data_IF_894547077831
#
_entry.id   IF_894547077831
#
_cell.length_a   1.000
_cell.length_b   1.000
_cell.length_c   1.000
_cell.angle_alpha   90.00
_cell.angle_beta   90.00
_cell.angle_gamma   90.00
#
_symmetry.space_group_name_H-M   'P 1'
#
loop_
_entity.id
_entity.type
_entity.pdbx_description
1 polymer ?
#
# COMPACT_ATOMS: atom_id res chain seq x y z
N UNK A 1 -11.49 -1.03 13.93
CA UNK A 1 -10.63 -2.69 13.79
C UNK A 1 -10.83 -2.35 11.69
N UNK A 2 -10.00 -3.08 11.45
CA UNK A 2 -9.69 -3.39 10.00
C UNK A 2 -8.59 -4.70 9.96
N UNK A 3 -9.22 -5.53 9.25
CA UNK A 3 -8.31 -6.86 8.75
C UNK A 3 -7.70 -6.86 7.61
N UNK A 4 -6.20 -7.06 8.19
CA UNK A 4 -5.42 -6.86 6.88
C UNK A 4 -4.69 -8.40 6.42
N UNK A 5 -5.02 -8.34 4.89
CA UNK A 5 -4.46 -10.08 4.48
C UNK A 5 -3.61 -9.75 3.20
N UNK A 6 -2.58 -10.75 3.24
CA UNK A 6 -2.12 -10.61 2.23
C UNK A 6 -2.71 -12.02 1.70
N UNK A 7 -2.41 -11.87 0.27
CA UNK A 7 -3.99 -12.48 -0.75
C UNK A 7 -2.75 -13.05 -1.88
N UNK A 8 -3.67 -14.00 -2.41
CA UNK A 8 -2.95 -15.31 -3.71
C UNK A 8 -3.43 -13.98 -4.32
N UNK A 9 -2.06 -14.21 -5.76
CA UNK A 9 -2.02 -13.02 -6.45
C UNK A 9 -3.65 -13.12 -7.65
N UNK A 10 -3.70 -11.93 -8.12
CA UNK A 10 -4.69 -11.80 -8.58
C UNK A 10 -4.67 -10.60 -9.83
N UNK A 11 -5.33 -11.38 -11.23
CA UNK A 11 -4.35 -10.54 -12.27
C UNK A 11 -4.90 -9.46 -12.60
N UNK A 12 -6.11 -8.88 -12.15
CA UNK A 12 -6.95 -7.73 -12.07
C UNK A 12 -6.82 -6.47 -11.01
N UNK A 13 -6.27 -7.13 -10.10
CA UNK A 13 -6.52 -5.95 -8.92
C UNK A 13 -4.36 -6.34 -8.27
N UNK A 14 -3.82 -5.21 -7.78
CA UNK A 14 -3.08 -5.44 -6.95
C UNK A 14 -3.43 -5.61 -5.45
N UNK A 15 -4.49 -4.61 -5.15
CA UNK A 15 -4.26 -4.35 -3.86
C UNK A 15 -6.09 -4.19 -3.73
N UNK A 16 -6.71 -4.50 -2.61
CA UNK A 16 -8.51 -4.31 -2.66
C UNK A 16 -8.41 -3.76 -0.99
N UNK A 17 -9.37 -2.29 -0.71
CA UNK A 17 -9.90 -2.28 0.35
C UNK A 17 -11.51 -2.12 -0.32
N UNK A 18 -11.95 -2.66 1.39
CA UNK A 18 -13.11 -3.08 1.05
C UNK A 18 -13.43 -2.05 2.58
N UNK A 19 -15.02 -1.10 2.42
CA UNK A 19 -15.72 -0.95 3.83
C UNK A 19 -16.24 -1.35 4.18
N UNK A 20 -16.89 -0.94 5.69
CA UNK A 20 -17.61 -1.96 6.68
C UNK A 20 -18.65 -1.69 5.84
N UNK A 21 -19.78 -3.16 5.92
CA UNK A 21 -20.72 -3.58 5.04
C UNK A 21 -21.19 -4.56 6.35
N UNK A 22 -23.29 -4.41 6.00
CA UNK A 22 -23.61 -5.64 7.25
C UNK A 22 -22.59 -6.82 8.52
N UNK A 23 -22.33 -5.59 9.21
CA UNK A 23 -21.15 -5.72 10.57
C UNK A 23 -20.11 -6.21 10.33
N UNK A 24 -19.78 -6.35 9.18
CA UNK A 24 -18.44 -6.54 8.40
C UNK A 24 -17.43 -5.26 8.79
N UNK A 25 -16.25 -5.70 9.37
CA UNK A 25 -15.68 -4.38 9.57
C UNK A 25 -14.72 -3.83 8.41
N UNK A 26 -13.86 -3.34 8.53
CA UNK A 26 -12.71 -3.05 7.16
C UNK A 26 -12.41 -4.00 6.81
N UNK A 27 -11.82 -4.23 5.04
CA UNK A 27 -11.03 -5.16 5.04
C UNK A 27 -9.31 -4.66 3.49
N UNK A 28 -8.50 -5.13 4.17
CA UNK A 28 -7.92 -4.68 3.31
C UNK A 28 -6.92 -6.18 2.69
N UNK A 29 -6.73 -6.11 1.10
CA UNK A 29 -6.05 -7.35 0.79
C UNK A 29 -4.98 -6.59 -0.32
N UNK A 30 -3.71 -7.55 -0.04
CA UNK A 30 -2.83 -6.64 -1.47
C UNK A 30 -2.18 -8.45 -1.75
N UNK A 31 -1.79 -8.58 -2.92
CA UNK A 31 -0.87 -9.48 -3.29
C UNK A 31 0.06 -9.96 -3.24
N UNK A 32 0.46 -11.30 -2.79
CA UNK A 32 1.71 -11.96 -2.33
C UNK A 32 2.70 -11.83 -2.95
N UNK A 33 2.81 -11.11 -4.79
CA UNK A 33 3.80 -11.75 -5.53
C UNK A 33 4.37 -10.09 -6.22
N UNK A 34 3.84 -9.33 -5.34
CA UNK A 34 4.47 -7.83 -5.75
C UNK A 34 5.76 -7.56 -5.34
N UNK A 35 6.80 -7.02 -5.88
CA UNK A 35 8.32 -6.79 -5.12
C UNK A 35 8.11 -5.32 -4.14
N UNK A 36 8.94 -5.44 -3.37
CA UNK A 36 8.74 -4.85 -1.97
C UNK A 36 8.50 -3.25 -1.83
N UNK A 37 8.76 -2.71 -3.14
CA UNK A 37 8.15 -0.99 -3.72
C UNK A 37 6.47 -1.31 -4.01
N UNK A 38 6.54 -2.31 -4.60
CA UNK A 38 5.36 -2.66 -5.39
C UNK A 38 4.54 -2.62 -4.12
N UNK A 39 4.72 -3.59 -3.68
CA UNK A 39 3.95 -4.11 -2.25
C UNK A 39 3.82 -2.84 -0.89
N UNK A 40 4.82 -1.97 -0.62
CA UNK A 40 4.70 -0.89 0.05
C UNK A 40 3.56 0.15 -0.74
N UNK A 41 3.54 0.55 -1.76
CA UNK A 41 2.98 1.47 -2.60
C UNK A 41 1.59 0.77 -2.76
N UNK A 42 1.35 0.12 -3.11
CA UNK A 42 0.02 -0.91 -2.94
C UNK A 42 -0.46 -0.54 -1.50
N UNK A 43 0.07 -1.24 -0.66
CA UNK A 43 -0.28 -0.82 0.84
C UNK A 43 -0.65 0.14 1.01
N UNK A 44 -0.09 1.04 1.09
CA UNK A 44 -0.60 2.60 1.32
C UNK A 44 -0.98 2.91 0.59
N UNK A 45 -1.17 2.84 -0.50
CA UNK A 45 -2.91 3.02 -1.39
C UNK A 45 -3.84 2.50 -0.63
N UNK A 46 -4.44 1.32 -0.06
CA UNK A 46 -5.37 0.56 0.48
C UNK A 46 -5.63 1.53 1.76
N UNK A 47 -4.54 1.72 2.31
CA UNK A 47 -4.74 2.33 3.68
C UNK A 47 -5.21 4.00 3.55
N UNK A 48 -4.81 4.24 2.47
CA UNK A 48 -5.25 5.85 1.93
C UNK A 48 -6.62 5.71 1.96
N UNK A 49 -7.09 4.62 1.31
CA UNK A 49 -8.70 4.73 1.71
C UNK A 49 -9.49 4.03 2.65
N UNK A 50 -8.73 3.59 3.54
CA UNK A 50 -9.38 3.53 5.02
C UNK A 50 -9.14 4.47 5.53
N UNK A 51 -8.42 5.38 5.55
CA UNK A 51 -8.13 6.56 6.58
C UNK A 51 -8.98 7.70 6.26
N UNK A 52 -9.14 7.82 4.52
CA UNK A 52 -10.51 8.17 4.12
C UNK A 52 -12.04 8.14 3.92
N UNK A 53 -11.63 6.97 4.15
CA UNK A 53 -12.92 6.28 5.01
C UNK A 53 -13.25 6.98 6.79
N UNK A 54 -12.53 6.48 7.17
CA UNK A 54 -12.59 7.13 8.69
C UNK A 54 -12.79 8.41 9.06
N UNK A 55 -12.54 9.60 8.39
CA UNK A 55 -12.46 10.86 8.41
C UNK A 55 -13.84 11.32 7.20
N UNK A 56 -14.33 10.81 6.51
CA UNK A 56 -14.93 11.56 5.24
C UNK A 56 -16.40 10.51 4.77
N UNK A 57 -16.04 9.09 5.83
CA UNK A 57 -17.41 8.06 5.48
C UNK A 57 -17.42 7.88 3.48
N UNK A 58 -18.71 7.68 3.12
CA UNK A 58 -18.92 7.51 1.48
C UNK A 58 -18.94 9.10 1.02
N UNK A 59 -18.84 10.08 1.77
CA UNK A 59 -19.14 11.37 0.92
C UNK A 59 -18.75 12.33 0.29
N UNK A 60 -17.14 11.61 0.16
CA UNK A 60 -15.84 11.87 -1.21
C UNK A 60 -15.57 11.09 -1.93
N UNK A 61 -15.27 11.32 -3.29
CA UNK A 61 -14.99 10.81 -4.32
C UNK A 61 -13.91 9.65 -3.99
N UNK A 62 -13.80 8.57 -4.69
CA UNK A 62 -12.63 7.60 -4.89
C UNK A 62 -11.35 8.05 -5.17
N UNK A 63 -10.30 8.34 -4.54
CA UNK A 63 -9.32 9.15 -5.28
C UNK A 63 -9.46 10.60 -5.24
N UNK A 64 -10.23 11.45 -4.92
CA UNK A 64 -10.65 12.50 -5.08
C UNK A 64 -9.36 13.27 -3.75
N UNK A 65 -9.42 14.68 -3.92
CA UNK A 65 -8.56 15.47 -2.97
C UNK A 65 -7.70 14.96 -1.56
N UNK A 66 -9.23 14.26 -0.98
CA UNK A 66 -9.51 13.76 0.44
C UNK A 66 -8.12 12.80 0.81
N UNK A 67 -8.63 12.11 -0.37
CA UNK A 67 -7.45 10.82 -0.63
C UNK A 67 -6.21 10.92 -1.00
N UNK A 68 -5.79 11.82 -1.56
CA UNK A 68 -4.58 12.23 -2.29
C UNK A 68 -3.89 12.87 -0.89
N UNK A 69 -4.87 13.73 -0.06
CA UNK A 69 -3.94 14.33 0.84
C UNK A 69 -3.50 13.29 1.98
N UNK A 70 -4.20 12.17 2.37
CA UNK A 70 -4.22 11.02 2.83
C UNK A 70 -3.42 10.05 2.84
N UNK A 71 -2.87 9.45 1.03
CA UNK A 71 -2.05 8.80 0.75
C UNK A 71 -0.85 9.82 0.97
N UNK A 72 -0.69 11.00 0.52
CA UNK A 72 1.18 12.20 0.92
C UNK A 72 1.30 11.57 2.13
N UNK A 73 0.15 12.18 2.97
CA UNK A 73 0.38 12.22 4.40
C UNK A 73 0.86 11.03 4.82
N UNK A 74 0.62 9.86 4.20
CA UNK A 74 0.87 8.22 4.65
C UNK A 74 2.31 7.53 4.06
N UNK A 75 2.60 8.69 2.74
CA UNK A 75 3.82 8.43 1.99
C UNK A 75 4.89 9.06 2.05
N UNK A 76 4.99 10.31 3.24
CA UNK A 76 6.39 11.09 3.35
C UNK A 76 6.97 10.23 4.49
N UNK A 77 6.71 9.78 5.67
CA UNK A 77 7.30 9.08 6.17
C UNK A 77 8.55 7.77 5.77
N UNK A 78 8.12 7.61 4.73
CA UNK A 78 8.40 6.80 3.71
C UNK A 78 9.85 7.16 2.47
N UNK A 79 9.26 8.27 2.20
CA UNK A 79 10.12 9.09 1.06
C UNK A 79 11.39 10.01 2.06
N UNK A 80 11.10 10.57 3.63
CA UNK A 80 11.66 11.08 4.48
C UNK A 80 13.21 10.48 4.65
N UNK A 81 12.71 8.78 4.75
CA UNK A 81 13.49 7.45 5.46
C UNK A 81 14.66 7.34 4.02
N UNK A 82 14.22 7.73 2.41
CA UNK A 82 15.16 7.82 1.45
C UNK A 82 15.00 5.91 1.28
N UNK A 83 14.31 5.23 1.73
CA UNK A 83 14.06 3.85 1.52
C UNK A 83 14.05 3.08 -0.09
N UNK A 84 13.44 4.30 -1.05
CA UNK A 84 13.46 4.38 -1.95
C UNK A 84 14.82 4.07 -3.32
N UNK A 85 14.75 3.72 -4.16
CA UNK A 85 16.01 4.33 -5.29
C UNK A 85 15.50 5.07 -6.04
N UNK A 86 16.08 5.80 -6.70
CA UNK A 86 15.90 7.53 -6.94
C UNK A 86 14.90 7.44 -8.19
N UNK A 87 14.64 6.27 -8.90
CA UNK A 87 13.93 6.52 -10.36
C UNK A 87 12.58 6.30 -9.59
N UNK A 88 12.39 4.81 -8.94
CA UNK A 88 11.29 5.28 -8.02
C UNK A 88 10.49 5.91 -6.72
N UNK A 89 11.41 6.74 -6.08
CA UNK A 89 11.23 7.90 -5.41
C UNK A 89 10.56 9.00 -6.08
N UNK A 90 11.33 9.24 -7.47
CA UNK A 90 10.49 10.31 -8.32
C UNK A 90 9.79 10.11 -9.08
N UNK A 91 9.47 8.83 -9.31
CA UNK A 91 7.83 8.26 -9.97
C UNK A 91 6.41 8.25 -9.00
N UNK A 92 7.13 7.89 -7.55
CA UNK A 92 6.59 8.62 -6.34
C UNK A 92 5.99 9.59 -6.17
N UNK A 93 6.87 10.97 -6.30
CA UNK A 93 6.59 12.43 -6.00
C UNK A 93 6.19 12.88 -7.18
N UNK A 94 5.90 12.03 -8.70
CA UNK A 94 5.56 12.83 -9.75
C UNK A 94 3.87 11.97 -9.50
N UNK A 95 3.45 11.02 -9.11
CA UNK A 95 1.96 10.17 -8.68
C UNK A 95 1.67 10.86 -7.80
N UNK A 96 2.32 11.63 -6.60
CA UNK A 96 1.37 12.27 -5.61
C UNK A 96 1.36 13.70 -5.96
N UNK A 97 1.78 14.27 -6.55
CA UNK A 97 1.36 15.65 -7.51
C UNK A 97 0.09 15.64 -8.27
N UNK A 98 -0.58 14.31 -9.21
CA UNK A 98 -1.30 14.27 -9.82
C UNK A 98 -1.69 12.86 -9.79
N UNK A 99 -1.68 11.99 -8.57
CA UNK A 99 -2.73 10.56 -8.99
C UNK A 99 -3.48 10.45 -9.88
N UNK A 100 -3.41 9.68 -10.78
CA UNK A 100 -4.87 9.54 -11.62
C UNK A 100 -5.86 8.57 -10.72
N UNK A 101 -7.14 8.41 -10.88
CA UNK A 101 -8.13 7.68 -10.28
C UNK A 101 -8.18 5.95 -10.50
N UNK A 102 -7.14 6.07 -11.21
CA UNK A 102 -7.35 4.68 -12.17
C UNK A 102 -6.58 3.51 -11.48
N UNK A 103 -7.42 2.58 -10.93
CA UNK A 103 -6.74 0.80 -10.59
C UNK A 103 -5.54 0.10 -11.69
N UNK A 104 -5.59 0.89 -12.44
CA UNK A 104 -4.59 1.33 -13.08
C UNK A 104 -3.46 2.38 -12.78
N UNK A 105 -2.46 1.94 -11.91
CA UNK A 105 -1.31 2.66 -11.47
C UNK A 105 -0.77 3.61 -13.03
N UNK A 106 -0.78 4.69 -12.33
CA UNK A 106 0.17 5.50 -13.40
C UNK A 106 1.04 4.98 -14.21
N UNK A 107 0.93 4.52 -15.46
CA UNK A 107 1.79 4.00 -16.31
C UNK A 107 3.21 4.43 -15.97
N UNK A 108 3.51 5.14 -15.59
CA UNK A 108 5.10 5.62 -15.54
C UNK A 108 5.29 4.66 -13.87
N UNK A 109 4.61 5.46 -13.05
CA UNK A 109 4.91 4.54 -11.70
C UNK A 109 4.65 3.19 -11.95
N UNK A 110 3.91 2.28 -12.70
CA UNK A 110 3.65 1.02 -12.70
C UNK A 110 4.75 0.65 -13.23
N UNK A 111 5.17 1.14 -14.59
CA UNK A 111 6.47 0.81 -15.43
C UNK A 111 7.92 1.04 -14.38
N UNK A 112 8.13 1.51 -13.70
CA UNK A 112 9.22 2.24 -12.74
C UNK A 112 9.06 0.65 -12.01
N UNK A 113 8.25 0.31 -10.86
CA UNK A 113 7.74 -0.45 -10.15
C UNK A 113 8.38 -1.72 -10.54
N UNK A 114 8.09 -1.98 -12.12
CA UNK A 114 7.95 -3.30 -12.50
C UNK A 114 9.49 -3.26 -13.08
N UNK A 115 10.20 -2.69 -13.34
CA UNK A 115 12.00 -3.07 -13.24
C UNK A 115 12.56 -3.59 -12.29
N UNK A 116 11.50 -3.77 -11.20
CA UNK A 116 12.41 -4.65 -9.85
C UNK A 116 11.96 -6.07 -9.82
N UNK A 117 10.73 -5.94 -10.67
CA UNK A 117 10.35 -7.40 -10.41
C UNK A 117 11.04 -8.44 -10.52
N UNK A 118 12.23 -8.45 -11.37
CA UNK A 118 13.27 -9.14 -11.84
C UNK A 118 14.71 -9.21 -10.73
N UNK A 119 14.64 -8.07 -10.27
CA UNK A 119 15.62 -8.18 -9.17
C UNK A 119 14.62 -9.44 -7.89
N UNK A 120 15.03 -10.44 -8.12
CA UNK A 120 14.07 -11.20 -7.03
C UNK A 120 14.79 -11.03 -5.52
N UNK A 121 14.16 -9.99 -5.38
CA UNK A 121 14.14 -10.43 -3.89
C UNK A 121 12.98 -10.82 -3.23
N UNK A 122 12.17 -12.17 -3.63
CA UNK A 122 11.15 -12.51 -3.68
C UNK A 122 11.61 -13.74 -2.48
N UNK A 123 12.14 -12.71 -1.29
CA UNK A 123 12.03 -13.07 0.13
C UNK A 123 10.46 -12.85 0.62
N UNK A 124 9.63 -13.90 1.00
CA UNK A 124 8.37 -13.82 1.81
C UNK A 124 8.64 -12.68 2.87
N UNK A 125 7.72 -12.42 3.41
CA UNK A 125 7.90 -11.16 4.60
C UNK A 125 8.57 -11.49 5.41
N UNK A 126 8.47 -12.93 6.39
CA UNK A 126 9.26 -13.88 7.23
C UNK A 126 10.32 -13.87 6.76
N UNK A 127 11.21 -13.97 5.35
CA UNK A 127 12.60 -14.26 4.87
C UNK A 127 13.30 -13.00 4.65
N UNK A 128 12.66 -11.86 4.36
CA UNK A 128 13.57 -10.40 4.09
C UNK A 128 14.74 -10.40 5.29
N UNK A 129 15.69 -9.63 4.42
CA UNK A 129 16.65 -9.83 5.46
C UNK A 129 16.55 -8.19 6.69
N UNK A 130 16.90 -7.84 7.41
CA UNK A 130 16.39 -7.13 8.27
C UNK A 130 16.35 -5.62 7.55
N UNK A 131 16.77 -5.41 6.04
CA UNK A 131 16.24 -3.96 5.63
C UNK A 131 15.12 -3.69 5.14
N UNK A 132 14.46 -4.83 4.30
CA UNK A 132 13.26 -4.87 3.62
C UNK A 132 11.68 -5.41 4.70
N UNK A 133 11.65 -5.84 5.74
CA UNK A 133 10.96 -6.25 6.25
C UNK A 133 11.23 -5.09 7.77
N UNK A 134 11.86 -4.58 7.80
CA UNK A 134 12.19 -2.84 8.67
C UNK A 134 10.81 -2.06 7.76
N UNK A 135 10.55 -1.78 6.74
CA UNK A 135 9.74 -0.70 5.83
C UNK A 135 8.46 -1.04 5.93
N UNK A 136 8.17 -2.53 6.21
CA UNK A 136 6.22 -2.62 6.90
C UNK A 136 6.76 -2.83 8.75
N UNK A 137 7.46 -3.24 9.30
CA UNK A 137 7.56 -2.67 10.22
C UNK A 137 7.32 -1.28 10.76
N UNK A 138 8.23 -0.01 9.74
CA UNK A 138 7.54 1.18 9.76
C UNK A 138 6.49 1.36 9.64
N UNK A 139 5.74 1.00 8.76
CA UNK A 139 4.44 1.03 8.72
C UNK A 139 3.23 0.72 9.40
N UNK A 140 3.55 -0.33 10.45
CA UNK A 140 3.11 -1.17 11.46
C UNK A 140 3.15 -0.02 12.61
N UNK A 141 4.23 0.29 12.97
CA UNK A 141 5.06 1.31 14.37
C UNK A 141 4.68 2.48 13.88
N UNK A 142 3.86 3.17 13.19
CA UNK A 142 3.33 4.23 12.87
C UNK A 142 1.89 4.57 13.64
N UNK A 143 1.66 5.61 14.71
CA UNK A 143 0.58 5.49 15.37
C UNK A 143 -0.85 5.69 14.10
N UNK A 144 -0.90 5.78 12.89
CA UNK A 144 -2.07 5.48 11.67
C UNK A 144 -2.19 3.77 11.93
N UNK A 145 -0.97 2.72 12.16
CA UNK A 145 -1.70 1.74 11.82
C UNK A 145 -1.59 1.01 13.51
N UNK A 146 -1.77 1.46 14.55
CA UNK A 146 -1.90 0.72 15.69
C UNK A 146 -3.17 0.20 15.47
N UNK A 147 -4.56 0.58 15.27
CA UNK A 147 -5.45 0.14 15.05
C UNK A 147 -6.02 -0.84 14.04
N UNK A 148 -4.85 -1.71 13.73
CA UNK A 148 -4.85 -2.80 12.75
C UNK A 148 -4.56 -4.03 13.01
N UNK A 149 -5.71 -5.14 12.87
CA UNK A 149 -4.72 -6.64 13.16
C UNK A 149 -4.87 -7.13 11.53
N UNK A 150 -3.40 -7.37 11.73
CA UNK A 150 -2.62 -7.80 10.98
C UNK A 150 -3.24 -9.19 11.01
N UNK A 151 -3.60 -10.34 9.68
CA UNK A 151 -3.82 -11.45 9.36
C UNK A 151 -2.72 -12.18 8.32
N UNK A 152 -1.84 -12.91 9.08
CA UNK A 152 -0.81 -13.33 7.93
C UNK A 152 -1.34 -14.57 7.81
N UNK A 153 -1.26 -14.89 6.81
CA UNK A 153 -1.85 -16.63 6.53
C UNK A 153 -0.90 -17.72 7.52
N UNK A 154 -1.42 -18.37 8.47
CA UNK A 154 -0.65 -19.67 8.52
C UNK A 154 -0.44 -20.43 7.82
N UNK A 155 1.46 -20.76 7.32
CA UNK A 155 1.23 -21.67 6.45
C UNK A 155 1.71 -22.97 7.58
N UNK A 156 1.01 -23.61 7.38
CA UNK A 156 1.10 -25.31 7.16
C UNK A 156 1.42 -25.87 6.19
#
# INVERSE_FOLDING_TARGET
>A
QCEFKISKSRATKLGDYRHPFRGVGHKISVNNNLNSYAFLVTTVHEFAHLLTWNDHKNKVKPHGEEWKRNFKKMMVPFIDKQIFPADIQQAIVTYLTNPSAASCTDLNLSRTLKKYDDAADVSRLEELPLGSATIILMFFASPVARSITPSFPSLL
#
